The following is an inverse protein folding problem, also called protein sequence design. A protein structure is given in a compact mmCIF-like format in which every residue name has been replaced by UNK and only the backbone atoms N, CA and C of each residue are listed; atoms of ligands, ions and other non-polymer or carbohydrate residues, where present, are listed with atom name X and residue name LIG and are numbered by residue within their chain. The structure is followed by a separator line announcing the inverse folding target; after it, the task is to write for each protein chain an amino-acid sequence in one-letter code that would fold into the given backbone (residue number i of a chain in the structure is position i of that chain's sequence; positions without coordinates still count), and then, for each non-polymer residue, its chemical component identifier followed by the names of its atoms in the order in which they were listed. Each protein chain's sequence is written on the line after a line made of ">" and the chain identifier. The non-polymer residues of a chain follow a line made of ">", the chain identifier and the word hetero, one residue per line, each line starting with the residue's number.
data_IF_602452252450
#
_entry.id   IF_602452252450
#
_cell.length_a   1.000
_cell.length_b   1.000
_cell.length_c   1.000
_cell.angle_alpha   90.00
_cell.angle_beta   90.00
_cell.angle_gamma   90.00
#
_symmetry.space_group_name_H-M   'P 1'
#
loop_
_entity.id
_entity.type
_entity.pdbx_description
1 polymer ?
#
# COMPACT_ATOMS: atom_id res chain seq x y z
N UNK A 1 45.86 -9.61 52.37
CA UNK A 1 44.98 -10.49 51.70
C UNK A 1 44.10 -9.54 51.43
N UNK A 2 43.80 -9.43 49.62
CA UNK A 2 43.00 -8.88 48.82
C UNK A 2 41.35 -9.24 48.90
N UNK A 3 40.30 -8.72 48.68
CA UNK A 3 39.00 -9.06 48.29
C UNK A 3 38.02 -8.43 49.42
N UNK A 4 36.86 -6.96 48.42
CA UNK A 4 36.21 -7.02 47.85
C UNK A 4 34.66 -7.23 47.78
N UNK A 5 33.84 -5.85 48.11
CA UNK A 5 32.78 -5.58 47.81
C UNK A 5 31.87 -6.46 48.63
N UNK A 6 30.57 -5.99 48.54
CA UNK A 6 28.98 -6.10 48.24
C UNK A 6 28.42 -4.74 48.38
N UNK A 7 27.61 -4.67 47.76
CA UNK A 7 26.55 -3.52 47.65
C UNK A 7 25.37 -3.47 47.86
N UNK A 8 24.59 -2.54 48.13
CA UNK A 8 22.90 -2.26 47.42
C UNK A 8 22.64 -0.63 48.22
N UNK A 9 22.78 0.14 47.50
CA UNK A 9 22.30 1.64 47.54
C UNK A 9 21.58 1.58 45.44
N UNK A 10 20.58 1.89 45.67
CA UNK A 10 19.59 2.89 46.10
C UNK A 10 19.33 3.48 44.68
N UNK A 11 17.71 3.45 44.04
CA UNK A 11 17.05 4.51 43.42
C UNK A 11 17.65 5.24 42.16
N UNK A 12 17.56 4.75 41.34
CA UNK A 12 18.05 5.96 40.09
C UNK A 12 16.35 5.93 39.34
N UNK A 13 15.70 6.92 39.48
CA UNK A 13 14.80 7.83 38.57
C UNK A 13 15.40 7.81 37.27
N UNK A 14 14.41 6.92 36.40
CA UNK A 14 14.68 7.54 35.07
C UNK A 14 13.16 8.40 34.24
N UNK A 15 13.78 9.43 35.00
CA UNK A 15 13.20 10.85 33.83
C UNK A 15 13.91 10.82 32.43
N UNK A 16 13.81 10.01 31.81
CA UNK A 16 14.27 9.96 30.37
C UNK A 16 13.78 11.48 29.62
N UNK A 17 14.32 12.40 29.46
CA UNK A 17 13.99 13.73 28.34
C UNK A 17 13.59 12.84 27.52
N UNK A 18 12.13 13.73 27.01
CA UNK A 18 11.29 13.85 26.14
C UNK A 18 11.45 15.14 25.11
N UNK A 19 12.82 15.08 24.85
CA UNK A 19 13.05 16.35 23.82
C UNK A 19 12.46 16.59 22.72
N UNK A 20 11.71 17.54 22.28
CA UNK A 20 10.76 18.04 21.35
C UNK A 20 11.65 18.03 20.16
N UNK A 21 10.88 17.19 19.46
CA UNK A 21 11.65 16.83 18.21
C UNK A 21 10.24 17.94 17.32
N UNK A 22 10.97 19.13 17.40
CA UNK A 22 10.63 20.46 16.48
C UNK A 22 10.94 20.66 15.13
N UNK A 23 10.59 20.09 14.08
CA UNK A 23 10.94 20.62 12.47
C UNK A 23 11.97 20.89 12.42
N UNK A 24 12.76 19.83 10.80
CA UNK A 24 13.69 20.43 10.00
C UNK A 24 13.17 19.44 8.91
N UNK A 25 12.08 19.60 8.20
CA UNK A 25 12.27 19.35 6.60
C UNK A 25 12.59 20.81 5.73
N UNK A 26 14.06 20.54 5.57
CA UNK A 26 15.35 20.72 5.19
C UNK A 26 15.42 19.37 3.84
N UNK A 27 14.23 19.36 2.93
CA UNK A 27 14.22 18.47 1.70
C UNK A 27 15.47 19.65 0.63
N UNK A 28 16.73 19.79 0.94
CA UNK A 28 17.55 19.98 -0.10
C UNK A 28 17.57 19.29 -1.42
N UNK A 29 17.20 19.10 -2.45
CA UNK A 29 17.21 18.42 -4.01
C UNK A 29 18.34 19.28 -4.36
N UNK A 30 19.38 18.29 -4.09
CA UNK A 30 20.93 18.36 -5.22
C UNK A 30 20.69 18.25 -6.25
N UNK A 31 20.92 19.29 -6.62
CA UNK A 31 21.08 19.02 -8.42
C UNK A 31 22.04 17.87 -8.89
N UNK A 32 21.68 16.87 -9.62
CA UNK A 32 22.13 15.70 -10.18
C UNK A 32 22.54 16.46 -11.30
N UNK A 33 23.31 17.51 -11.44
CA UNK A 33 24.19 17.62 -12.64
C UNK A 33 24.73 16.94 -13.01
N UNK A 34 24.39 16.20 -14.40
CA UNK A 34 25.33 15.95 -15.12
C UNK A 34 26.71 14.67 -15.11
N UNK A 35 26.49 13.85 -15.50
CA UNK A 35 27.91 13.12 -15.84
C UNK A 35 27.38 11.92 -17.13
N UNK A 36 26.99 12.80 -18.25
CA UNK A 36 27.23 11.62 -19.13
C UNK A 36 28.56 11.20 -19.66
N UNK A 37 28.69 10.35 -18.59
CA UNK A 37 30.49 9.37 -19.34
C UNK A 37 30.24 8.67 -20.73
N UNK A 38 30.33 9.01 -21.91
CA UNK A 38 30.46 8.68 -23.04
C UNK A 38 31.91 7.97 -23.10
N UNK A 39 31.42 6.46 -23.06
CA UNK A 39 32.78 5.54 -23.59
C UNK A 39 32.19 4.79 -24.46
N UNK A 40 32.56 4.64 -25.63
CA UNK A 40 32.39 3.82 -26.56
C UNK A 40 33.74 2.45 -26.92
N UNK A 41 33.45 1.61 -27.40
CA UNK A 41 34.33 0.53 -27.30
C UNK A 41 34.55 -0.83 -26.92
N UNK A 42 33.63 -1.90 -27.05
CA UNK A 42 33.75 -2.97 -26.21
C UNK A 42 33.45 -4.10 -27.59
N UNK A 43 33.86 -4.05 -28.88
CA UNK A 43 33.78 -5.12 -30.05
C UNK A 43 33.83 -6.53 -29.29
N UNK A 44 33.01 -7.73 -29.32
CA UNK A 44 32.87 -8.41 -28.76
C UNK A 44 31.39 -9.81 -29.19
N UNK A 45 32.20 -10.16 -30.31
CA UNK A 45 31.44 -11.72 -30.59
C UNK A 45 30.75 -11.96 -30.37
N UNK A 46 29.46 -12.35 -31.41
CA UNK A 46 28.00 -13.40 -31.34
C UNK A 46 28.75 -14.35 -31.24
N UNK A 47 27.36 -15.53 -30.37
CA UNK A 47 26.85 -16.45 -30.81
C UNK A 47 26.75 -16.87 -29.62
N UNK A 48 25.75 -17.24 -28.98
CA UNK A 48 25.24 -18.06 -28.18
C UNK A 48 23.74 -18.26 -28.39
N UNK A 49 23.33 -18.86 -29.55
CA UNK A 49 21.70 -19.25 -29.79
C UNK A 49 21.42 -20.22 -29.22
N UNK A 50 20.66 -19.79 -27.88
CA UNK A 50 20.10 -20.36 -26.99
C UNK A 50 18.23 -20.05 -27.35
N UNK A 51 18.09 -21.27 -27.69
CA UNK A 51 16.53 -22.22 -28.39
C UNK A 51 15.63 -21.17 -27.21
N UNK A 52 15.17 -20.56 -27.91
CA UNK A 52 13.35 -20.54 -28.46
C UNK A 52 12.51 -20.85 -27.28
N UNK A 53 13.19 -20.00 -25.67
CA UNK A 53 11.76 -20.41 -24.70
C UNK A 53 10.67 -19.41 -25.58
N UNK A 54 10.01 -19.68 -26.99
CA UNK A 54 8.67 -18.39 -26.97
C UNK A 54 7.67 -18.58 -26.00
N UNK A 55 8.12 -18.29 -25.09
CA UNK A 55 6.58 -18.25 -23.84
C UNK A 55 6.21 -16.99 -25.18
N UNK A 56 5.13 -16.41 -24.70
CA UNK A 56 4.37 -15.79 -25.73
C UNK A 56 5.42 -14.05 -24.67
N UNK A 57 6.51 -13.53 -25.85
CA UNK A 57 6.76 -12.41 -25.04
C UNK A 57 6.03 -11.36 -24.93
N UNK A 58 5.59 -11.42 -23.78
CA UNK A 58 4.88 -10.09 -23.17
C UNK A 58 5.45 -8.93 -23.16
N UNK A 59 5.19 -8.60 -24.10
CA UNK A 59 5.68 -6.84 -24.58
C UNK A 59 4.62 -6.50 -23.59
N UNK A 60 5.87 -5.69 -22.53
CA UNK A 60 5.33 -5.05 -21.20
C UNK A 60 4.60 -4.36 -22.12
N UNK A 61 2.57 -4.57 -21.54
CA UNK A 61 2.35 -3.26 -22.06
C UNK A 61 2.19 -2.48 -20.60
N UNK A 62 2.63 -1.23 -20.78
CA UNK A 62 2.19 -0.40 -18.80
C UNK A 62 0.70 -0.97 -19.19
N UNK A 63 0.32 -0.59 -17.63
CA UNK A 63 -0.93 -0.89 -17.17
C UNK A 63 -2.49 0.11 -17.83
N UNK A 64 -3.33 0.09 -18.17
CA UNK A 64 -4.17 0.95 -18.30
C UNK A 64 -4.39 2.50 -17.33
N UNK A 65 -4.28 3.38 -18.16
CA UNK A 65 -4.54 4.77 -17.24
C UNK A 65 -5.82 4.83 -16.19
N UNK A 66 -6.64 4.23 -16.55
CA UNK A 66 -7.68 3.74 -15.65
C UNK A 66 -7.48 3.14 -14.26
N UNK A 67 -6.62 1.94 -15.06
CA UNK A 67 -6.64 1.38 -13.67
C UNK A 67 -5.59 2.20 -12.78
N UNK A 68 -4.57 2.86 -13.12
CA UNK A 68 -3.85 3.81 -12.41
C UNK A 68 -4.59 4.27 -11.75
N UNK A 69 -5.72 5.33 -12.47
CA UNK A 69 -6.50 6.27 -11.87
C UNK A 69 -7.30 5.89 -10.37
N UNK A 70 -7.78 4.42 -10.63
CA UNK A 70 -8.88 3.99 -9.77
C UNK A 70 -7.68 3.15 -8.66
N UNK A 71 -6.44 2.70 -8.97
CA UNK A 71 -5.93 2.25 -7.86
C UNK A 71 -5.93 3.50 -6.46
N UNK A 72 -4.96 4.59 -7.61
CA UNK A 72 -4.71 5.99 -6.51
C UNK A 72 -6.40 6.02 -5.85
N UNK A 73 -7.65 6.38 -6.68
CA UNK A 73 -8.57 6.63 -5.83
C UNK A 73 -9.08 5.37 -4.91
N UNK A 74 -8.63 4.03 -4.64
CA UNK A 74 -9.04 3.47 -3.46
C UNK A 74 -7.74 3.72 -2.30
N UNK A 75 -6.76 3.78 -2.66
CA UNK A 75 -5.59 4.24 -1.73
C UNK A 75 -6.20 5.39 -1.10
N UNK A 76 -6.24 6.17 -1.82
CA UNK A 76 -6.97 7.82 -1.39
C UNK A 76 -8.22 7.49 -0.51
N UNK A 77 -8.82 6.42 -0.66
CA UNK A 77 -10.33 6.19 0.18
C UNK A 77 -10.02 5.43 1.74
N UNK A 78 -8.55 4.85 1.28
CA UNK A 78 -8.13 3.61 2.11
C UNK A 78 -9.00 1.98 2.11
N UNK A 79 -9.94 2.17 0.77
CA UNK A 79 -10.28 0.49 0.67
C UNK A 79 -8.82 0.28 0.02
N UNK A 80 -8.16 -0.55 1.07
CA UNK A 80 -6.82 -1.05 0.98
C UNK A 80 -7.40 -2.45 0.40
N UNK A 81 -8.39 -3.29 0.56
CA UNK A 81 -9.01 -4.48 0.00
C UNK A 81 -9.19 -4.37 -1.59
N UNK A 82 -9.71 -3.34 -2.28
CA UNK A 82 -9.82 -3.10 -3.68
C UNK A 82 -8.45 -2.60 -3.84
N UNK A 83 -7.96 -1.36 -3.21
CA UNK A 83 -6.47 -1.11 -3.79
C UNK A 83 -5.92 -2.68 -3.84
N UNK A 84 -5.31 -3.56 -3.29
CA UNK A 84 -5.00 -4.43 -3.08
C UNK A 84 -4.82 -5.54 -4.70
N UNK A 85 -6.28 -5.67 -4.96
CA UNK A 85 -6.73 -6.02 -6.11
C UNK A 85 -6.16 -5.28 -7.60
N UNK A 86 -6.34 -4.41 -7.43
CA UNK A 86 -5.41 -3.15 -8.38
C UNK A 86 -4.76 -3.42 -8.72
N UNK A 87 -3.74 -3.34 -7.35
CA UNK A 87 -2.01 -3.71 -7.40
C UNK A 87 -1.79 -4.75 -8.18
N UNK A 88 -2.37 -6.17 -7.84
CA UNK A 88 -2.19 -7.04 -8.74
C UNK A 88 -2.87 -7.16 -9.87
N UNK A 89 -3.51 -6.19 -10.29
CA UNK A 89 -3.73 -5.80 -12.09
C UNK A 89 -2.97 -5.53 -12.56
N UNK A 90 -2.04 -4.10 -11.98
CA UNK A 90 -1.20 -3.80 -12.19
C UNK A 90 0.15 -4.62 -12.78
N UNK A 91 0.23 -5.35 -11.89
CA UNK A 91 1.25 -6.20 -11.73
C UNK A 91 1.14 -7.44 -13.10
N UNK A 92 -0.07 -7.96 -13.40
CA UNK A 92 0.18 -8.62 -14.41
C UNK A 92 0.55 -7.92 -15.79
N UNK A 93 0.52 -6.71 -16.02
CA UNK A 93 0.68 -5.81 -17.33
C UNK A 93 2.04 -5.26 -17.71
N UNK A 94 2.53 -5.13 -16.08
CA UNK A 94 3.91 -4.74 -15.41
C UNK A 94 4.64 -5.45 -14.41
N UNK A 95 5.02 -6.86 -14.61
CA UNK A 95 5.29 -7.40 -13.89
C UNK A 95 6.55 -6.83 -13.15
N UNK A 96 7.21 -5.88 -14.13
CA UNK A 96 8.50 -5.96 -13.42
C UNK A 96 8.60 -4.24 -12.39
N UNK A 97 7.18 -3.96 -12.43
CA UNK A 97 7.26 -2.66 -11.76
C UNK A 97 7.51 -2.41 -10.33
N UNK A 98 8.91 -1.54 -9.71
CA UNK A 98 9.06 -1.86 -8.52
C UNK A 98 8.24 -0.65 -7.47
N UNK A 99 7.69 0.08 -7.54
CA UNK A 99 6.89 1.11 -7.34
C UNK A 99 5.32 0.05 -6.81
N UNK A 100 5.14 -1.19 -7.83
CA UNK A 100 3.66 -1.60 -7.90
C UNK A 100 3.82 -2.96 -6.37
N UNK A 101 5.40 -3.25 -6.82
CA UNK A 101 5.55 -4.57 -6.23
C UNK A 101 5.69 -3.62 -4.38
N UNK A 102 6.53 -2.76 -4.09
CA UNK A 102 5.82 -2.04 -3.01
C UNK A 102 5.05 -1.47 -2.29
N UNK A 103 4.10 -0.99 -3.17
CA UNK A 103 2.62 -0.59 -2.79
C UNK A 103 1.99 -2.35 -2.46
N UNK A 104 1.92 -2.93 -3.31
CA UNK A 104 1.49 -4.50 -2.56
C UNK A 104 1.89 -4.65 -1.28
N UNK A 105 3.05 -4.97 -1.20
CA UNK A 105 3.55 -5.53 0.11
C UNK A 105 3.28 -4.33 1.41
N UNK A 106 2.93 -3.31 0.82
CA UNK A 106 2.74 -2.20 2.10
C UNK A 106 1.09 -2.50 2.36
N UNK A 107 0.28 -2.58 1.08
CA UNK A 107 -1.05 -2.66 1.27
C UNK A 107 -1.44 -4.55 2.11
N UNK A 108 -0.63 -5.27 1.69
CA UNK A 108 -0.33 -6.75 2.85
C UNK A 108 -0.34 -6.14 4.07
N UNK A 109 0.49 -5.39 4.90
CA UNK A 109 0.78 -5.10 5.78
C UNK A 109 -0.20 -4.67 6.89
N UNK A 110 -0.96 -3.17 5.77
CA UNK A 110 -1.87 -2.21 6.81
C UNK A 110 -3.06 -3.26 6.52
N UNK A 111 -3.72 -4.11 6.20
CA UNK A 111 -4.53 -5.18 6.02
C UNK A 111 -4.44 -6.31 7.03
N UNK A 112 -3.17 -6.55 7.46
CA UNK A 112 -3.07 -7.50 8.17
C UNK A 112 -2.87 -6.70 9.97
N UNK A 113 -2.02 -5.70 9.83
CA UNK A 113 -2.67 -4.79 11.14
C UNK A 113 -3.61 -4.39 11.35
N UNK A 114 -4.55 -3.90 10.51
CA UNK A 114 -6.06 -3.70 10.34
C UNK A 114 -6.76 -5.00 11.78
N UNK A 115 -7.02 -6.47 10.50
CA UNK A 115 -7.17 -7.53 10.97
C UNK A 115 -7.05 -7.62 12.53
N UNK A 116 -5.47 -7.19 13.20
CA UNK A 116 -5.09 -7.65 14.47
C UNK A 116 -5.69 -6.46 15.53
N UNK A 117 -6.04 -5.57 14.72
CA UNK A 117 -6.77 -4.40 16.36
C UNK A 117 -8.19 -4.22 15.88
N UNK A 118 -8.69 -5.45 15.37
CA UNK A 118 -10.93 -5.93 15.21
C UNK A 118 -10.42 -6.72 16.43
N UNK A 119 -9.49 -7.38 16.71
CA UNK A 119 -9.57 -8.69 17.63
C UNK A 119 -9.31 -8.24 18.67
N UNK A 120 -9.05 -7.15 19.41
CA UNK A 120 -8.39 -6.17 20.89
C UNK A 120 -9.40 -5.45 21.33
N UNK A 121 -10.79 -5.23 20.25
CA UNK A 121 -12.15 -4.56 20.47
C UNK A 121 -13.24 -5.27 21.51
N UNK A 122 -13.06 -6.95 21.25
CA UNK A 122 -13.95 -7.54 21.54
C UNK A 122 -14.21 -8.53 23.42
N UNK A 123 -12.98 -7.89 23.65
CA UNK A 123 -12.90 -7.62 25.16
C UNK A 123 -13.80 -7.11 26.62
N UNK A 124 -14.97 -6.08 25.49
CA UNK A 124 -15.90 -5.91 26.68
C UNK A 124 -17.71 -5.61 26.27
N UNK A 125 -17.96 -6.90 25.75
CA UNK A 125 -19.70 -7.01 25.93
C UNK A 125 -20.19 -7.45 27.05
N UNK A 126 -20.18 -7.81 28.17
CA UNK A 126 -21.11 -8.11 28.82
C UNK A 126 -22.07 -7.44 29.11
N UNK A 127 -23.26 -7.93 28.91
CA UNK A 127 -24.93 -7.95 29.87
C UNK A 127 -25.72 -7.04 28.70
N UNK A 128 -26.72 -8.23 27.99
CA UNK A 128 -27.82 -8.44 28.14
C UNK A 128 -28.77 -7.49 27.85
N UNK A 129 -29.74 -7.35 26.77
CA UNK A 129 -30.87 -6.59 26.82
C UNK A 129 -31.74 -7.37 25.42
N UNK A 130 -32.98 -8.31 26.05
CA UNK A 130 -33.24 -9.23 25.30
C UNK A 130 -34.75 -8.05 25.23
N UNK A 131 -35.15 -7.23 24.16
CA UNK A 131 -36.56 -7.10 23.77
C UNK A 131 -37.02 -7.07 22.46
N UNK A 132 -37.70 -8.37 22.15
CA UNK A 132 -38.81 -8.57 21.11
C UNK A 132 -39.51 -7.29 20.55
N UNK A 133 -39.72 -7.16 19.02
CA UNK A 133 -41.22 -7.31 18.41
C UNK A 133 -41.13 -6.49 16.99
N UNK A 134 -41.40 -7.59 15.82
CA UNK A 134 -42.23 -7.36 14.48
C UNK A 134 -42.85 -5.94 14.29
N UNK A 135 -42.44 -5.74 13.35
CA UNK A 135 -44.06 -4.83 12.66
C UNK A 135 -43.41 -4.28 11.69
N UNK A 136 -44.09 -4.54 9.94
CA UNK A 136 -44.38 -4.31 9.17
C UNK A 136 -44.41 -3.10 8.45
N UNK A 137 -43.46 -2.92 7.02
CA UNK A 137 -44.65 -2.43 5.90
C UNK A 137 -44.03 -2.28 5.00
N UNK A 138 -44.39 -3.38 3.54
CA UNK A 138 -44.51 -3.11 2.51
C UNK A 138 -44.54 -1.64 2.07
N UNK A 139 -43.73 -1.15 1.25
CA UNK A 139 -43.92 -0.03 -0.05
C UNK A 139 -43.70 -0.22 -1.12
N UNK A 140 -44.18 -0.19 -2.26
CA UNK A 140 -43.91 -0.43 -3.32
C UNK A 140 -44.16 0.76 -4.74
N UNK A 141 -43.44 0.54 -5.75
CA UNK A 141 -43.68 1.32 -6.92
C UNK A 141 -42.79 2.52 -6.98
N UNK A 142 -41.59 2.14 -8.28
CA UNK A 142 -42.06 2.64 -9.55
C UNK A 142 -40.53 2.61 -10.37
N UNK A 143 -40.52 1.79 -11.53
CA UNK A 143 -40.04 2.02 -12.44
C UNK A 143 -40.36 3.19 -13.56
N UNK A 144 -40.05 3.40 -14.50
CA UNK A 144 -39.85 4.80 -15.59
C UNK A 144 -38.40 5.84 -15.11
N UNK A 145 -38.50 6.36 -16.06
CA UNK A 145 -38.23 6.31 -17.48
C UNK A 145 -36.79 6.76 -18.06
N UNK A 146 -36.82 6.13 -19.30
CA UNK A 146 -35.47 7.00 -20.52
C UNK A 146 -35.98 8.10 -20.49
N UNK A 147 -34.97 9.07 -20.59
CA UNK A 147 -35.16 10.12 -21.38
C UNK A 147 -34.11 10.78 -22.20
N UNK A 148 -33.74 10.43 -23.70
CA UNK A 148 -32.70 11.06 -24.56
C UNK A 148 -32.89 12.17 -25.31
N UNK A 149 -31.83 13.05 -25.18
CA UNK A 149 -32.14 14.15 -26.29
C UNK A 149 -30.18 14.33 -26.57
N UNK A 150 -29.96 14.42 -28.05
CA UNK A 150 -28.88 14.76 -28.68
C UNK A 150 -29.44 16.29 -28.97
N UNK A 151 -28.55 17.37 -28.90
CA UNK A 151 -28.58 18.22 -29.29
C UNK A 151 -27.20 18.92 -29.61
N UNK A 152 -27.25 18.74 -30.69
CA UNK A 152 -25.76 19.12 -31.42
C UNK A 152 -25.62 20.58 -31.77
N UNK A 153 -25.01 21.35 -31.89
CA UNK A 153 -24.26 22.81 -32.39
C UNK A 153 -22.67 22.84 -32.21
#
# INVERSE_FOLDING_TARGET
>A
METVDEAKAGETSKDLVLAKQEENRDYCLEDIEENLSDSTDGDGEEDSSNEDDEGPAKKATQAPLELMAEFLRAEMGRDYQLAKKLCQMILIYEPENPVAKEFFSLIEEILLKEKAQDEEDEEDSDEDSSSESEVDSSEDGSEDSSDECEDGS
#
